data_IF_821896721640
#
_entry.id   IF_821896721640
#
_cell.length_a   1.000
_cell.length_b   1.000
_cell.length_c   1.000
_cell.angle_alpha   90.00
_cell.angle_beta   90.00
_cell.angle_gamma   90.00
#
_symmetry.space_group_name_H-M   'P 1'
#
loop_
_entity.id
_entity.type
_entity.pdbx_description
1 polymer ?
#
# COMPACT_ATOMS: atom_id res chain seq x y z
N UNK A 1 -36.00 -11.33 22.87
CA UNK A 1 -35.88 -9.62 22.34
C UNK A 1 -34.26 -9.59 22.03
N UNK A 2 -33.69 -9.52 20.78
CA UNK A 2 -32.71 -9.43 20.28
C UNK A 2 -32.28 -8.01 20.35
N UNK A 3 -31.04 -7.41 21.56
CA UNK A 3 -31.18 -5.87 21.11
C UNK A 3 -30.68 -5.62 19.95
N UNK A 4 -31.39 -4.19 19.90
CA UNK A 4 -31.16 -2.95 19.13
C UNK A 4 -30.17 -2.56 18.27
N UNK A 5 -28.82 -3.57 18.42
CA UNK A 5 -27.81 -2.92 17.37
C UNK A 5 -27.08 -4.52 17.00
N UNK A 6 -27.97 -4.63 16.03
CA UNK A 6 -27.23 -5.58 14.99
C UNK A 6 -27.69 -5.51 13.78
N UNK A 7 -27.65 -3.76 13.17
CA UNK A 7 -28.27 -3.98 12.28
C UNK A 7 -27.15 -4.24 11.03
N UNK A 8 -26.58 -5.25 10.89
CA UNK A 8 -25.68 -5.33 9.76
C UNK A 8 -25.76 -4.26 8.90
N UNK A 9 -25.04 -4.04 9.24
CA UNK A 9 -24.19 -2.25 8.12
C UNK A 9 -23.91 -3.39 6.40
N UNK A 10 -25.05 -3.51 6.47
CA UNK A 10 -25.30 -3.91 5.23
C UNK A 10 -24.26 -3.35 3.81
N UNK A 11 -23.29 -3.99 3.68
CA UNK A 11 -22.12 -3.93 2.35
C UNK A 11 -23.13 -3.23 1.60
N UNK A 12 -23.93 -2.03 1.05
CA UNK A 12 -24.64 -1.56 0.04
C UNK A 12 -24.08 -2.11 -1.13
N UNK A 13 -24.60 -2.74 -2.42
CA UNK A 13 -24.00 -2.63 -3.39
C UNK A 13 -23.29 -1.71 -4.25
N UNK A 14 -22.29 -1.40 -3.92
CA UNK A 14 -21.54 -0.24 -3.92
C UNK A 14 -21.07 -0.34 -5.51
N UNK A 15 -21.66 -0.16 -6.84
CA UNK A 15 -20.57 -0.39 -7.85
C UNK A 15 -18.91 0.01 -7.65
N UNK A 16 -18.56 1.36 -6.81
CA UNK A 16 -17.67 1.93 -7.04
C UNK A 16 -16.54 0.85 -6.33
N UNK A 17 -17.14 -0.01 -5.14
CA UNK A 17 -16.45 -0.47 -4.75
C UNK A 17 -15.95 -2.04 -5.64
N UNK A 18 -16.67 -2.76 -6.08
CA UNK A 18 -16.79 -3.67 -7.69
C UNK A 18 -15.57 -3.13 -7.86
N UNK A 19 -15.57 -2.32 -8.35
CA UNK A 19 -14.27 -1.63 -9.70
C UNK A 19 -13.36 -1.47 -9.07
N UNK A 20 -13.28 -0.93 -7.49
CA UNK A 20 -11.62 -1.24 -7.11
C UNK A 20 -11.39 -2.31 -6.36
N UNK A 21 -12.15 -3.30 -6.36
CA UNK A 21 -11.63 -4.00 -5.95
C UNK A 21 -10.90 -5.02 -7.38
N UNK A 22 -11.99 -5.04 -8.33
CA UNK A 22 -11.66 -5.69 -9.41
C UNK A 22 -9.94 -5.30 -9.64
N UNK A 23 -9.49 -3.46 -9.64
CA UNK A 23 -8.59 -3.12 -9.93
C UNK A 23 -7.42 -3.51 -8.86
N UNK A 24 -8.05 -3.73 -7.50
CA UNK A 24 -6.98 -4.09 -6.38
C UNK A 24 -6.41 -5.76 -6.86
N UNK A 25 -7.71 -6.56 -7.50
CA UNK A 25 -7.01 -7.71 -7.87
C UNK A 25 -6.25 -7.66 -8.98
N UNK A 26 -5.90 -6.80 -9.76
CA UNK A 26 -5.39 -6.50 -10.67
C UNK A 26 -3.88 -6.42 -10.68
N UNK A 27 -3.60 -5.33 -9.99
CA UNK A 27 -2.66 -4.92 -8.47
C UNK A 27 -1.90 -5.92 -8.15
N UNK A 28 -2.53 -6.69 -7.73
CA UNK A 28 -1.70 -8.07 -6.86
C UNK A 28 -1.04 -9.04 -7.76
N UNK A 29 -1.97 -9.14 -9.10
CA UNK A 29 -1.66 -10.47 -9.65
C UNK A 29 -0.46 -9.53 -10.57
N UNK A 30 -0.58 -8.46 -10.88
CA UNK A 30 0.88 -8.04 -11.48
C UNK A 30 2.14 -7.69 -10.67
N UNK A 31 1.91 -7.46 -9.30
CA UNK A 31 2.81 -7.79 -8.52
C UNK A 31 3.81 -9.10 -8.49
N UNK A 32 2.48 -10.34 -8.22
CA UNK A 32 2.95 -11.50 -8.44
C UNK A 32 4.12 -11.38 -9.88
N UNK A 33 2.76 -11.06 -10.92
CA UNK A 33 3.66 -11.55 -12.33
C UNK A 33 5.45 -11.27 -12.09
N UNK A 34 5.14 -9.78 -11.87
CA UNK A 34 6.60 -9.07 -11.82
C UNK A 34 7.61 -9.98 -11.15
N UNK A 35 6.95 -9.90 -10.05
CA UNK A 35 8.02 -11.03 -8.45
C UNK A 35 8.88 -12.10 -9.68
N UNK A 36 7.91 -12.79 -10.46
CA UNK A 36 8.37 -14.00 -10.94
C UNK A 36 9.24 -13.47 -12.06
N UNK A 37 8.96 -13.14 -12.74
CA UNK A 37 9.78 -12.60 -13.95
C UNK A 37 11.49 -12.20 -13.70
N UNK A 38 11.01 -11.18 -12.38
CA UNK A 38 12.58 -10.89 -11.54
C UNK A 38 13.33 -11.77 -11.08
N UNK A 39 12.21 -13.31 -10.83
CA UNK A 39 13.24 -14.25 -10.33
C UNK A 39 14.03 -15.38 -11.55
N UNK A 40 13.24 -14.76 -12.74
CA UNK A 40 13.51 -15.71 -13.72
C UNK A 40 14.54 -15.50 -14.62
N UNK A 41 14.46 -14.01 -14.64
CA UNK A 41 15.12 -13.24 -15.98
C UNK A 41 16.98 -13.99 -15.67
N UNK A 42 17.75 -14.26 -15.82
CA UNK A 42 19.26 -14.03 -15.78
C UNK A 42 19.74 -12.03 -16.62
N UNK A 43 18.48 -11.54 -16.67
CA UNK A 43 19.65 -10.23 -17.55
C UNK A 43 19.09 -9.40 -16.51
N UNK A 44 20.45 -8.27 -15.75
CA UNK A 44 20.09 -7.88 -14.65
C UNK A 44 19.20 -6.56 -15.19
N UNK A 45 18.96 -6.26 -16.22
CA UNK A 45 18.99 -4.88 -16.55
C UNK A 45 17.29 -5.09 -16.48
N UNK A 46 16.78 -6.19 -17.07
CA UNK A 46 15.20 -6.48 -16.84
C UNK A 46 14.66 -6.75 -15.61
N UNK A 47 15.63 -7.59 -14.65
CA UNK A 47 15.70 -7.75 -13.61
C UNK A 47 14.88 -6.27 -12.40
N UNK A 48 15.57 -5.32 -13.08
CA UNK A 48 15.82 -3.80 -12.39
C UNK A 48 14.33 -3.57 -12.95
N UNK A 49 14.17 -3.74 -14.01
CA UNK A 49 12.40 -3.13 -14.43
C UNK A 49 11.66 -3.82 -14.06
N UNK A 50 11.50 -4.95 -13.59
CA UNK A 50 10.32 -5.66 -13.57
C UNK A 50 10.69 -5.67 -11.51
N UNK A 51 11.72 -5.46 -11.13
CA UNK A 51 11.81 -4.68 -9.85
C UNK A 51 11.02 -3.41 -9.71
N UNK A 52 11.22 -2.72 -10.31
CA UNK A 52 10.45 -1.23 -10.53
C UNK A 52 8.88 -1.38 -10.63
N UNK A 53 8.97 -2.01 -11.55
CA UNK A 53 7.36 -2.07 -11.96
C UNK A 53 6.71 -2.12 -10.73
N UNK A 54 7.35 -3.27 -10.61
CA UNK A 54 6.67 -4.29 -9.42
C UNK A 54 6.01 -3.41 -8.09
N UNK A 55 7.34 -2.72 -7.61
CA UNK A 55 7.36 -1.65 -6.53
C UNK A 55 6.20 -0.42 -6.58
N UNK A 56 6.28 -0.02 -8.26
CA UNK A 56 4.60 1.08 -8.43
C UNK A 56 3.75 -0.01 -7.92
N UNK A 57 3.49 -1.11 -8.32
CA UNK A 57 1.96 -1.39 -8.47
C UNK A 57 1.75 -1.85 -6.74
N UNK A 58 2.85 -1.84 -6.14
CA UNK A 58 2.74 -1.84 -4.25
C UNK A 58 2.01 -0.58 -4.03
N UNK A 59 2.59 0.38 -4.49
CA UNK A 59 1.80 1.70 -4.20
C UNK A 59 0.45 1.92 -4.41
N UNK A 60 0.47 1.47 -5.89
CA UNK A 60 -0.60 1.37 -6.48
C UNK A 60 -2.00 0.95 -5.24
N UNK A 61 -1.65 -0.72 -4.86
CA UNK A 61 -2.36 -1.26 -3.93
C UNK A 61 -2.54 -0.56 -2.86
N UNK A 62 -1.46 0.09 -1.99
CA UNK A 62 -2.54 0.79 -1.13
C UNK A 62 -2.92 2.15 -1.99
N UNK A 63 -3.14 2.36 -2.64
CA UNK A 63 -3.96 3.63 -2.67
C UNK A 63 -5.50 2.71 -3.02
N UNK A 64 -5.52 1.95 -3.71
CA UNK A 64 -6.99 1.34 -3.86
C UNK A 64 -7.38 1.16 -2.51
N UNK A 65 -6.46 0.73 -1.52
CA UNK A 65 -6.65 -0.20 -0.46
C UNK A 65 -7.86 1.05 0.32
N UNK A 66 -6.87 2.00 0.07
CA UNK A 66 -7.32 3.27 1.39
C UNK A 66 -8.31 3.94 0.54
N UNK A 67 -8.82 3.66 -0.55
CA UNK A 67 -9.88 4.24 -1.37
C UNK A 67 -11.00 3.30 -1.26
N UNK A 68 -10.64 1.86 -0.87
CA UNK A 68 -11.74 0.93 -0.31
C UNK A 68 -11.89 1.51 1.11
N UNK A 69 -11.37 1.89 2.14
CA UNK A 69 -11.77 1.91 3.11
C UNK A 69 -12.51 2.99 3.36
N UNK A 70 -12.63 4.32 2.37
CA UNK A 70 -12.88 5.00 2.97
C UNK A 70 -14.28 5.07 2.15
N UNK A 71 -14.52 3.98 1.78
CA UNK A 71 -16.28 3.74 0.97
C UNK A 71 -16.91 2.40 1.66
N UNK A 72 -15.78 1.71 2.47
CA UNK A 72 -16.68 0.44 3.13
C UNK A 72 -15.91 -0.02 4.57
N UNK A 73 -17.00 0.56 5.49
CA UNK A 73 -16.85 1.06 6.99
C UNK A 73 -16.24 -0.46 7.36
N UNK A 74 -16.71 -1.64 6.87
CA UNK A 74 -16.27 -2.56 7.51
C UNK A 74 -14.90 -2.89 7.06
N UNK A 75 -14.81 -2.67 6.10
CA UNK A 75 -12.88 -2.82 5.51
C UNK A 75 -12.70 -1.93 6.64
N UNK A 76 -12.54 -0.95 6.81
CA UNK A 76 -11.98 0.50 7.79
C UNK A 76 -11.30 -0.12 9.17
N UNK A 77 -12.62 -1.01 9.42
CA UNK A 77 -12.58 -0.75 10.72
C UNK A 77 -11.82 -2.38 10.88
N UNK A 78 -12.37 -3.71 10.36
CA UNK A 78 -11.56 -4.60 10.29
C UNK A 78 -9.53 -4.58 10.11
N UNK A 79 -9.78 -3.42 9.26
CA UNK A 79 -7.97 -2.87 9.18
C UNK A 79 -7.84 -2.20 10.13
N UNK A 80 -8.72 -1.33 10.89
CA UNK A 80 -7.66 -0.23 12.21
C UNK A 80 -7.83 -1.68 13.28
N UNK A 81 -8.65 -2.46 13.20
CA UNK A 81 -8.17 -3.94 14.71
C UNK A 81 -7.46 -4.73 14.07
N UNK A 82 -7.18 -5.02 13.26
CA UNK A 82 -5.59 -5.96 12.49
C UNK A 82 -4.37 -4.80 13.14
N UNK A 83 -4.42 -3.86 12.50
CA UNK A 83 -3.23 -3.26 13.03
C UNK A 83 -2.68 -2.76 14.04
N UNK A 84 -4.45 -2.58 15.05
CA UNK A 84 -3.71 -2.12 16.64
C UNK A 84 -3.48 -3.45 16.93
N UNK A 85 -3.10 -4.96 16.91
CA UNK A 85 -3.07 -5.67 17.04
C UNK A 85 -1.84 -6.21 16.77
N UNK A 86 -0.76 -5.43 16.11
CA UNK A 86 0.74 -5.85 15.82
C UNK A 86 1.34 -4.85 17.01
N UNK A 87 1.73 -6.10 18.04
CA UNK A 87 3.12 -5.67 18.76
C UNK A 87 4.10 -5.12 17.87
N UNK A 88 4.39 -3.22 18.25
CA UNK A 88 5.63 -2.73 17.74
C UNK A 88 5.42 -1.84 16.67
N UNK A 89 4.36 -1.16 16.38
CA UNK A 89 4.55 -0.80 15.09
C UNK A 89 4.55 0.85 15.34
N UNK A 90 5.89 1.60 14.84
CA UNK A 90 5.83 2.85 15.06
C UNK A 90 4.81 4.05 14.37
N UNK A 91 4.51 5.00 15.34
CA UNK A 91 3.35 5.60 14.91
C UNK A 91 3.44 6.06 13.17
N UNK A 92 2.38 6.20 12.15
CA UNK A 92 2.76 6.15 10.80
C UNK A 92 3.17 7.95 11.10
N UNK A 93 4.43 7.59 10.56
CA UNK A 93 5.05 8.96 9.78
C UNK A 93 4.13 10.28 9.49
N UNK A 94 4.42 11.41 10.08
CA UNK A 94 3.59 12.38 9.76
C UNK A 94 3.36 12.78 8.46
N UNK A 95 2.49 12.40 7.52
CA UNK A 95 2.12 12.95 5.89
C UNK A 95 3.01 13.86 5.58
N UNK A 96 4.03 13.70 4.38
CA UNK A 96 4.71 14.47 3.49
C UNK A 96 3.72 16.00 3.27
N UNK A 97 4.17 16.64 3.59
CA UNK A 97 3.67 18.29 3.52
C UNK A 97 3.36 18.34 2.25
N UNK A 98 2.35 18.36 1.42
CA UNK A 98 2.38 18.99 -0.18
C UNK A 98 1.88 18.02 -1.05
N UNK A 99 1.03 16.76 -0.69
CA UNK A 99 0.23 15.63 -1.31
C UNK A 99 -1.50 15.94 -0.62
N UNK A 100 -2.55 16.24 -2.25
CA UNK A 100 -3.47 16.86 -1.53
C UNK A 100 -3.33 16.52 -0.38
N UNK A 101 -2.78 17.09 0.66
CA UNK A 101 -2.33 17.37 2.23
C UNK A 101 -1.37 16.93 2.20
N UNK A 102 -0.21 17.46 1.38
CA UNK A 102 1.64 17.63 1.88
C UNK A 102 2.36 18.77 1.14
N UNK A 103 2.40 20.14 1.78
CA UNK A 103 3.23 20.47 1.39
C UNK A 103 4.93 20.64 1.20
N UNK A 104 5.52 19.57 0.33
CA UNK A 104 7.08 19.89 0.05
C UNK A 104 7.96 20.37 1.04
N UNK A 105 9.04 19.21 1.11
CA UNK A 105 10.49 19.63 0.73
C UNK A 105 11.65 18.90 1.22
N UNK A 106 12.73 18.83 0.96
CA UNK A 106 14.12 18.00 0.24
C UNK A 106 14.94 17.53 1.15
N UNK A 107 15.55 15.99 1.21
CA UNK A 107 16.54 15.74 0.75
C UNK A 107 16.33 13.99 1.66
N UNK A 108 15.57 13.30 1.50
CA UNK A 108 16.16 11.70 2.51
C UNK A 108 15.96 10.56 1.19
N UNK A 109 16.90 10.41 0.28
CA UNK A 109 16.82 9.22 -0.19
C UNK A 109 16.16 8.27 0.55
N UNK A 110 14.85 7.75 -0.14
CA UNK A 110 14.29 6.29 1.04
C UNK A 110 15.05 5.21 1.14
N UNK A 111 15.99 4.82 0.87
CA UNK A 111 16.37 3.71 1.53
C UNK A 111 18.21 3.78 2.30
N UNK A 112 17.70 4.46 3.53
CA UNK A 112 18.27 4.41 4.59
C UNK A 112 20.05 3.40 4.26
N UNK A 113 20.82 3.83 3.59
CA UNK A 113 21.91 3.29 3.65
C UNK A 113 23.22 4.69 4.28
N UNK A 114 23.60 4.59 5.60
CA UNK A 114 24.84 5.22 5.80
C UNK A 114 25.82 4.78 5.01
N UNK A 115 25.96 6.04 3.76
CA UNK A 115 26.86 6.28 3.53
C UNK A 115 28.58 6.46 4.37
N UNK A 116 28.87 5.34 4.99
CA UNK A 116 30.42 5.28 5.15
C UNK A 116 31.02 6.01 4.59
N UNK A 117 31.25 7.32 5.23
CA UNK A 117 32.09 8.10 4.33
C UNK A 117 33.79 8.03 4.81
N UNK A 118 34.17 7.28 3.62
CA UNK A 118 35.43 6.86 2.70
C UNK A 118 36.18 8.21 3.61
N UNK A 119 36.95 8.62 4.32
CA UNK A 119 38.38 9.43 4.60
C UNK A 119 39.72 8.44 3.55
N UNK A 120 39.46 9.01 2.16
CA UNK A 120 40.08 9.99 1.38
C UNK A 120 41.27 10.36 2.03
N UNK A 121 42.61 10.00 2.62
CA UNK A 121 43.96 10.33 2.44
C UNK A 121 44.23 12.06 2.76
#
# INVERSE_FOLDING_TARGET
MVPPHQMDEVCTLDERLLVLREDLIGELAAINQYQRHAMETMDPRLREIFCRNMNDEKEHVAELMHAIMMLDPVQHRRMMEMMGQMPGMPPLPPLPPGSPGMPGGPGTTPYGLAVEEGKKK
#
